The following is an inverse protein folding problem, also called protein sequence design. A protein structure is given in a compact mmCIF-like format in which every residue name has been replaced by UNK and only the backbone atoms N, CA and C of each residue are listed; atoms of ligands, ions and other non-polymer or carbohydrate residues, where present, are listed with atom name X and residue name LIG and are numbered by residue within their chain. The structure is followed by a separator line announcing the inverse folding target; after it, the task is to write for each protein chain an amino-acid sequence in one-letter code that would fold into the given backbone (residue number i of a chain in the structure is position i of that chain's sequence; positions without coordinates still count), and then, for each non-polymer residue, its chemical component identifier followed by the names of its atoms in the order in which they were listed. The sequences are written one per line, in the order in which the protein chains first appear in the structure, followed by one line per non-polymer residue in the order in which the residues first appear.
data_IF_941222927721
#
_entry.id   IF_941222927721
#
_cell.length_a   1.000
_cell.length_b   1.000
_cell.length_c   1.000
_cell.angle_alpha   90.00
_cell.angle_beta   90.00
_cell.angle_gamma   90.00
#
_symmetry.space_group_name_H-M   'P 1'
#
loop_
_entity.id
_entity.type
_entity.pdbx_description
1 polymer ?
#
# COMPACT_ATOMS: atom_id res chain seq x y z
N UNK A 1 2.66 74.69 13.09
CA UNK A 1 3.53 75.39 12.54
C UNK A 1 4.50 74.55 11.83
N UNK A 2 4.12 73.72 10.65
CA UNK A 2 5.25 72.56 10.44
C UNK A 2 5.85 72.60 9.74
N UNK A 3 7.30 73.02 10.05
CA UNK A 3 8.77 73.12 9.95
C UNK A 3 9.01 72.36 8.35
N UNK A 4 9.51 73.35 7.48
CA UNK A 4 9.64 72.95 6.09
C UNK A 4 11.34 71.88 6.21
N UNK A 5 11.24 70.78 6.17
CA UNK A 5 12.04 70.03 6.14
C UNK A 5 13.37 70.32 5.17
N UNK A 6 14.73 70.23 5.49
CA UNK A 6 15.81 70.61 4.98
C UNK A 6 16.35 69.60 4.08
N UNK A 7 17.35 69.96 3.47
CA UNK A 7 17.65 69.07 1.75
C UNK A 7 17.87 68.07 2.26
N UNK A 8 18.88 68.31 3.46
CA UNK A 8 19.71 67.29 3.55
C UNK A 8 18.88 65.84 4.52
N UNK A 9 17.73 66.49 5.28
CA UNK A 9 16.66 65.46 6.00
C UNK A 9 16.45 64.64 4.90
N UNK A 10 15.89 64.90 3.77
CA UNK A 10 14.76 64.34 2.39
C UNK A 10 16.26 63.69 1.82
N UNK A 11 17.63 63.32 1.74
CA UNK A 11 18.18 62.51 1.15
C UNK A 11 18.97 61.42 2.43
N UNK A 12 18.50 61.44 3.44
CA UNK A 12 18.84 60.71 4.65
C UNK A 12 17.24 59.84 4.56
N UNK A 13 16.71 60.13 4.32
CA UNK A 13 15.23 59.67 4.50
C UNK A 13 15.29 58.56 3.25
N UNK A 14 15.85 59.39 2.13
CA UNK A 14 16.29 58.66 0.87
C UNK A 14 16.61 57.28 1.55
N UNK A 15 18.33 57.76 1.19
CA UNK A 15 19.06 56.44 1.79
C UNK A 15 18.32 55.41 3.17
N UNK A 16 17.53 56.04 4.00
CA UNK A 16 16.78 54.98 4.99
C UNK A 16 16.15 54.18 4.37
N UNK A 17 15.24 54.77 3.14
CA UNK A 17 14.36 53.88 2.68
C UNK A 17 14.85 53.31 1.39
N UNK A 18 16.29 53.35 1.13
CA UNK A 18 16.62 52.55 0.12
C UNK A 18 17.67 51.47 1.16
N UNK A 19 18.20 51.30 2.65
CA UNK A 19 18.32 50.47 3.22
C UNK A 19 17.35 49.79 3.61
N UNK A 20 15.96 49.58 3.99
CA UNK A 20 15.17 49.33 4.50
C UNK A 20 14.49 48.52 2.92
N UNK A 21 14.30 49.02 1.75
CA UNK A 21 14.15 48.09 0.98
C UNK A 21 14.87 47.30 0.34
N UNK A 22 16.28 46.97 0.52
CA UNK A 22 17.27 45.83 0.69
C UNK A 22 16.59 44.65 0.88
N UNK A 23 16.38 43.25 0.27
CA UNK A 23 15.96 41.82 0.90
C UNK A 23 17.12 41.66 1.71
N UNK A 24 17.18 41.94 2.79
CA UNK A 24 18.03 41.12 3.87
C UNK A 24 18.03 39.45 3.05
N UNK A 25 18.98 38.94 2.77
CA UNK A 25 19.05 37.44 1.72
C UNK A 25 19.41 37.03 3.37
N UNK A 26 18.38 36.72 4.23
CA UNK A 26 18.34 35.56 5.59
C UNK A 26 19.17 34.57 4.84
N UNK A 27 20.52 34.44 5.13
CA UNK A 27 21.01 32.74 4.88
C UNK A 27 19.88 31.87 6.10
N UNK A 28 18.83 31.65 5.33
CA UNK A 28 18.40 30.67 6.74
C UNK A 28 19.23 29.23 6.78
N UNK A 29 19.10 29.03 7.73
CA UNK A 29 19.71 27.48 8.18
C UNK A 29 19.46 26.54 7.06
N UNK A 30 20.01 26.07 6.01
CA UNK A 30 19.45 24.77 5.20
C UNK A 30 19.17 24.22 6.27
N UNK A 31 18.03 23.41 6.68
CA UNK A 31 17.57 22.60 7.34
C UNK A 31 18.09 20.54 5.95
N UNK A 32 19.59 20.78 7.21
CA UNK A 32 19.85 19.09 6.52
C UNK A 32 18.83 18.17 6.51
N UNK A 33 18.07 17.82 5.38
CA UNK A 33 17.07 16.85 5.41
C UNK A 33 18.08 15.49 5.76
N UNK A 34 18.25 15.22 7.00
CA UNK A 34 18.73 13.89 7.65
C UNK A 34 17.50 12.56 6.89
N UNK A 35 17.69 11.61 6.14
CA UNK A 35 17.21 10.89 5.75
C UNK A 35 16.30 9.92 7.31
N UNK A 36 14.84 10.19 7.05
CA UNK A 36 14.19 9.62 8.16
C UNK A 36 14.67 7.85 7.60
N UNK A 37 15.37 7.23 8.73
CA UNK A 37 15.58 6.03 8.27
C UNK A 37 14.20 5.26 9.13
N UNK A 38 13.23 5.08 8.29
CA UNK A 38 12.17 3.85 8.74
C UNK A 38 12.66 2.33 8.79
N UNK A 39 12.73 2.50 10.10
CA UNK A 39 13.09 0.68 10.96
C UNK A 39 12.27 -0.27 10.00
N UNK A 40 12.66 -1.47 9.30
CA UNK A 40 11.76 -2.33 9.37
C UNK A 40 11.18 -3.08 10.16
N UNK A 41 10.38 -3.10 10.60
CA UNK A 41 9.97 -3.89 11.70
C UNK A 41 9.69 -5.69 11.31
N UNK A 42 10.83 -6.35 11.86
CA UNK A 42 10.79 -7.87 11.44
C UNK A 42 9.50 -8.59 12.03
N UNK A 43 9.30 -9.70 11.39
CA UNK A 43 7.99 -10.11 11.86
C UNK A 43 8.76 -11.44 12.56
N UNK A 44 8.69 -12.54 13.75
CA UNK A 44 9.02 -13.02 14.10
C UNK A 44 8.67 -14.35 13.66
N UNK A 45 10.09 -15.02 13.12
CA UNK A 45 9.75 -16.41 12.37
C UNK A 45 9.33 -17.61 13.58
N UNK A 46 8.40 -18.26 12.45
CA UNK A 46 7.72 -19.55 13.28
C UNK A 46 8.68 -20.74 13.73
N UNK A 47 8.58 -21.01 14.94
CA UNK A 47 9.28 -22.73 14.86
C UNK A 47 8.69 -23.58 15.52
N UNK A 48 9.16 -24.91 14.99
CA UNK A 48 7.98 -26.13 15.18
C UNK A 48 8.36 -26.06 16.58
N UNK A 49 7.35 -26.32 17.31
CA UNK A 49 7.45 -26.98 18.68
C UNK A 49 7.63 -28.40 18.83
N UNK A 50 8.89 -28.77 19.45
CA UNK A 50 9.60 -30.10 19.31
C UNK A 50 8.58 -31.14 19.95
N UNK A 51 7.44 -30.39 20.82
CA UNK A 51 6.67 -31.82 21.10
C UNK A 51 5.09 -32.38 20.43
N UNK A 52 5.79 -31.15 19.09
CA UNK A 52 4.66 -31.84 18.01
C UNK A 52 5.63 -33.28 17.01
N UNK A 53 4.65 -33.79 16.54
CA UNK A 53 5.27 -35.03 16.09
C UNK A 53 3.87 -35.27 14.10
N UNK A 54 4.36 -34.01 13.69
CA UNK A 54 3.43 -33.71 12.47
C UNK A 54 3.62 -34.23 11.39
N UNK A 55 4.52 -35.28 11.11
CA UNK A 55 4.81 -36.67 10.17
C UNK A 55 4.03 -37.36 9.45
N UNK A 56 3.15 -37.90 11.00
CA UNK A 56 1.89 -38.80 10.97
C UNK A 56 0.71 -38.18 10.58
N UNK A 57 0.31 -37.06 10.43
CA UNK A 57 -1.27 -35.90 10.13
C UNK A 57 -0.57 -35.69 8.52
N UNK A 58 0.87 -34.93 8.40
CA UNK A 58 1.44 -35.11 6.84
C UNK A 58 1.64 -35.82 5.72
N UNK A 59 1.60 -37.07 6.44
CA UNK A 59 1.57 -38.57 5.62
C UNK A 59 0.17 -38.67 5.39
N UNK A 60 -0.30 -38.60 6.25
CA UNK A 60 -1.82 -38.69 5.83
C UNK A 60 -3.14 -37.84 4.91
N UNK A 61 -2.51 -36.74 5.04
CA UNK A 61 -2.71 -35.81 3.60
C UNK A 61 -2.61 -36.21 2.30
N UNK A 62 -3.85 -36.43 1.62
CA UNK A 62 -4.03 -36.85 0.32
C UNK A 62 -3.79 -36.24 -0.46
N UNK A 63 -3.75 -34.63 -0.54
CA UNK A 63 -3.69 -33.68 -1.53
C UNK A 63 -2.39 -33.70 -2.02
N UNK A 64 -2.13 -33.55 -3.62
CA UNK A 64 -1.38 -33.69 -4.75
C UNK A 64 -0.36 -32.87 -4.32
N UNK A 65 -0.60 -31.41 -4.02
CA UNK A 65 -0.02 -30.21 -3.87
C UNK A 65 -0.30 -29.59 -2.89
N UNK A 66 0.64 -28.90 -2.18
CA UNK A 66 0.39 -28.41 -0.36
C UNK A 66 1.47 -27.03 -0.28
N UNK A 67 0.97 -26.32 -0.14
CA UNK A 67 1.40 -24.87 0.27
C UNK A 67 0.64 -24.18 1.59
N UNK A 68 1.79 -24.26 2.78
CA UNK A 68 1.40 -23.51 3.58
C UNK A 68 2.71 -22.31 3.97
N UNK A 69 2.09 -20.81 4.53
CA UNK A 69 3.02 -20.00 4.47
C UNK A 69 1.86 -19.18 5.62
N UNK A 70 3.45 -18.43 6.48
CA UNK A 70 3.01 -17.30 7.89
C UNK A 70 2.87 -16.63 6.91
N UNK A 71 1.50 -15.91 7.11
CA UNK A 71 1.38 -14.17 6.16
C UNK A 71 2.26 -13.32 6.77
N UNK A 72 2.56 -13.48 7.87
CA UNK A 72 3.55 -12.25 8.54
C UNK A 72 4.87 -12.32 8.33
N UNK A 73 5.32 -13.33 8.80
CA UNK A 73 6.67 -13.60 8.34
C UNK A 73 7.16 -14.04 7.07
N UNK A 74 6.56 -14.40 5.84
CA UNK A 74 6.64 -15.15 5.06
C UNK A 74 7.05 -16.44 5.20
N UNK A 75 7.15 -17.23 6.23
CA UNK A 75 7.80 -18.29 6.57
C UNK A 75 7.18 -19.71 5.85
N UNK A 76 7.45 -20.46 5.27
CA UNK A 76 7.18 -21.59 4.41
C UNK A 76 7.03 -22.43 5.45
N UNK A 77 5.38 -22.93 6.32
CA UNK A 77 5.42 -23.87 7.03
C UNK A 77 5.53 -25.38 6.56
N UNK A 78 5.11 -25.75 5.76
CA UNK A 78 4.88 -26.77 4.72
C UNK A 78 4.47 -26.39 3.66
N UNK A 79 5.30 -27.55 2.86
CA UNK A 79 5.32 -27.88 1.02
C UNK A 79 5.49 -28.88 0.97
N UNK A 80 4.50 -29.49 -0.02
CA UNK A 80 4.18 -30.62 -1.10
C UNK A 80 4.25 -30.21 -2.14
N UNK A 81 5.24 -30.34 -3.49
CA UNK A 81 4.62 -30.46 -4.69
C UNK A 81 4.33 -28.68 -5.01
N UNK A 82 4.47 -28.04 -4.10
CA UNK A 82 3.65 -26.52 -4.20
C UNK A 82 4.41 -25.96 -5.37
N UNK A 83 5.50 -26.20 -6.59
CA UNK A 83 5.94 -25.85 -7.48
C UNK A 83 4.87 -26.48 -8.56
N UNK A 84 4.67 -27.91 -8.48
CA UNK A 84 4.26 -28.56 -9.34
C UNK A 84 2.48 -27.60 -10.07
N UNK A 85 3.23 -27.30 -11.64
CA UNK A 85 1.60 -27.02 -12.23
C UNK A 85 0.36 -27.81 -12.14
N UNK A 86 -0.63 -27.57 -11.00
CA UNK A 86 -2.23 -27.92 -11.34
C UNK A 86 -3.36 -27.02 -11.75
N UNK A 87 -4.18 -27.80 -12.16
CA UNK A 87 -5.67 -26.76 -12.56
C UNK A 87 -6.00 -25.94 -10.92
N UNK A 88 -6.54 -24.87 -11.48
CA UNK A 88 -6.81 -24.13 -10.14
C UNK A 88 -8.32 -24.32 -9.86
N UNK A 89 -8.74 -24.74 -10.66
CA UNK A 89 -10.55 -24.90 -10.37
C UNK A 89 -11.12 -23.53 -9.86
N UNK A 90 -11.89 -23.71 -9.45
CA UNK A 90 -12.63 -22.49 -8.61
C UNK A 90 -11.43 -21.53 -7.73
N UNK A 91 -10.49 -22.06 -7.54
CA UNK A 91 -9.48 -20.85 -7.00
C UNK A 91 -9.32 -19.62 -7.81
N UNK A 92 -9.13 -20.33 -9.25
CA UNK A 92 -8.80 -19.36 -10.22
C UNK A 92 -9.36 -18.11 -10.37
N UNK A 93 -10.79 -17.92 -9.46
CA UNK A 93 -11.72 -17.27 -9.14
C UNK A 93 -11.50 -15.76 -7.59
N UNK A 94 -10.03 -16.42 -7.30
CA UNK A 94 -9.36 -14.99 -6.47
C UNK A 94 -8.79 -14.41 -7.29
N UNK A 95 -8.21 -14.72 -8.28
CA UNK A 95 -7.58 -13.55 -9.18
C UNK A 95 -8.99 -12.88 -9.94
N UNK A 96 -9.78 -13.15 -10.29
CA UNK A 96 -10.56 -12.43 -10.64
C UNK A 96 -11.41 -11.97 -9.82
N UNK A 97 -11.20 -11.82 -8.49
CA UNK A 97 -11.95 -10.77 -7.15
C UNK A 97 -10.81 -9.69 -7.22
N UNK A 98 -9.97 -10.44 -7.09
CA UNK A 98 -8.36 -8.97 -7.44
C UNK A 98 -8.56 -8.20 -8.64
N UNK A 99 -8.85 -8.97 -9.68
CA UNK A 99 -8.85 -7.76 -10.71
C UNK A 99 -10.49 -7.13 -10.89
N UNK A 100 -11.20 -7.47 -10.37
CA UNK A 100 -12.85 -7.16 -10.18
C UNK A 100 -12.52 -5.92 -9.04
N UNK A 101 -11.95 -5.82 -8.03
CA UNK A 101 -11.73 -5.10 -7.45
C UNK A 101 -10.95 -4.32 -7.50
N UNK A 102 -9.88 -4.03 -8.06
CA UNK A 102 -9.19 -3.25 -8.96
C UNK A 102 -10.22 -2.02 -9.92
N UNK A 103 -10.91 -2.82 -10.51
CA UNK A 103 -12.05 -1.48 -11.68
C UNK A 103 -12.96 -1.42 -11.29
N UNK A 104 -13.20 -2.13 -9.79
CA UNK A 104 -15.27 -1.89 -9.95
C UNK A 104 -14.77 -1.31 -7.96
N UNK A 105 -16.02 -0.32 -7.79
CA UNK A 105 -16.02 -0.20 -6.36
C UNK A 105 -16.96 -0.78 -6.21
N UNK A 106 -16.37 -1.41 -4.38
CA UNK A 106 -17.60 -2.11 -3.90
C UNK A 106 -18.77 -1.71 -3.44
N UNK A 107 -19.32 -0.58 -3.70
CA UNK A 107 -20.85 -0.34 -3.68
C UNK A 107 -21.49 0.23 -5.45
N UNK A 108 -20.64 -0.30 -6.29
CA UNK A 108 -21.34 -0.16 -7.45
C UNK A 108 -22.59 -1.03 -7.80
N UNK A 109 -23.31 -0.27 -8.38
CA UNK A 109 -24.60 -1.35 -8.56
C UNK A 109 -24.25 -1.78 -10.02
N UNK A 110 -23.98 -2.86 -10.31
CA UNK A 110 -23.75 -3.77 -11.57
C UNK A 110 -24.70 -4.24 -12.08
N UNK A 111 -25.61 -4.34 -13.30
CA UNK A 111 -26.67 -4.96 -13.64
C UNK A 111 -26.05 -6.78 -14.89
N UNK A 112 -26.83 -7.46 -14.90
CA UNK A 112 -26.47 -8.70 -15.10
C UNK A 112 -26.77 -8.37 -16.78
N UNK A 113 -26.61 -8.35 -17.96
CA UNK A 113 -26.67 -7.62 -19.35
C UNK A 113 -26.73 -9.17 -19.96
N UNK A 114 -26.34 -10.43 -19.56
CA UNK A 114 -26.31 -11.81 -20.79
C UNK A 114 -26.72 -13.01 -19.49
N UNK A 115 -27.48 -13.72 -20.00
CA UNK A 115 -27.78 -14.74 -19.46
C UNK A 115 -26.70 -15.70 -18.84
N UNK A 116 -26.42 -15.78 -17.44
CA UNK A 116 -25.67 -16.52 -16.66
C UNK A 116 -25.82 -18.13 -18.00
N UNK A 117 -24.22 -18.76 -18.16
CA UNK A 117 -24.66 -20.06 -18.78
C UNK A 117 -25.10 -21.00 -17.86
N UNK A 118 -25.08 -20.94 -16.44
CA UNK A 118 -26.42 -21.90 -15.79
C UNK A 118 -25.02 -23.08 -15.33
N UNK A 119 -23.79 -22.95 -15.47
CA UNK A 119 -22.94 -24.02 -14.96
C UNK A 119 -22.28 -24.12 -13.93
N UNK A 120 -22.42 -25.66 -13.01
CA UNK A 120 -21.60 -25.51 -11.81
C UNK A 120 -22.58 -24.59 -11.12
N UNK A 121 -21.68 -24.30 -9.52
CA UNK A 121 -22.17 -23.46 -8.80
C UNK A 121 -23.25 -21.60 -9.33
N UNK A 122 -23.97 -21.51 -9.10
CA UNK A 122 -24.52 -20.44 -9.54
C UNK A 122 -24.98 -19.60 -8.38
N UNK A 123 -25.16 -18.52 -8.11
CA UNK A 123 -26.51 -17.37 -7.36
C UNK A 123 -27.46 -17.36 -7.47
N UNK A 124 -27.77 -17.29 -8.91
CA UNK A 124 -29.20 -17.92 -9.45
C UNK A 124 -29.56 -16.37 -10.20
N UNK A 125 -28.89 -15.41 -10.23
CA UNK A 125 -29.17 -13.98 -10.88
C UNK A 125 -29.51 -13.96 -12.21
N UNK A 126 -30.94 -12.99 -12.34
CA UNK A 126 -31.59 -12.79 -13.38
C UNK A 126 -31.00 -11.25 -14.27
N UNK A 127 -31.03 -11.84 -15.41
CA UNK A 127 -31.30 -10.47 -16.49
C UNK A 127 -31.42 -9.55 -16.02
N UNK A 128 -31.08 -8.28 -16.22
CA UNK A 128 -32.09 -6.60 -15.50
C UNK A 128 -31.67 -6.74 -14.26
N UNK A 129 -31.21 -8.14 -13.46
CA UNK A 129 -30.65 -7.33 -11.67
C UNK A 129 -29.77 -6.86 -11.98
#
# INVERSE_FOLDING_TARGET
MVSKLRLDQYLSLVLLSLIILLPIKQVLPQEEIFPVVELIQISPIPILDNDQQPDEFIASLSAQSISVIDVDSASILLERNSHQKVAPASITKLLTALVARDIYKLDEVISIKIPPLNIGHTIGFRVGE
#
